data_IF_613206320391
#
_entry.id   IF_613206320391
#
_cell.length_a   1.000
_cell.length_b   1.000
_cell.length_c   1.000
_cell.angle_alpha   90.00
_cell.angle_beta   90.00
_cell.angle_gamma   90.00
#
_symmetry.space_group_name_H-M   'P 1'
#
loop_
_entity.id
_entity.type
_entity.pdbx_description
1 polymer ?
#
# COMPACT_ATOMS: atom_id res chain seq x y z
N UNK A 1 47.19 58.58 25.30
CA UNK A 1 46.23 59.32 24.93
C UNK A 1 45.10 58.70 24.53
N UNK A 2 44.31 58.64 25.07
CA UNK A 2 43.09 57.72 24.44
C UNK A 2 42.29 57.47 22.97
N UNK A 3 41.61 56.66 22.62
CA UNK A 3 40.78 56.42 22.03
C UNK A 3 39.96 55.71 20.93
N UNK A 4 40.16 54.64 21.56
CA UNK A 4 37.97 54.09 21.45
C UNK A 4 38.03 53.74 19.71
N UNK A 5 37.29 52.19 19.60
CA UNK A 5 35.89 52.19 18.56
C UNK A 5 35.90 50.88 18.44
N UNK A 6 35.14 50.20 18.62
CA UNK A 6 34.51 48.85 18.63
C UNK A 6 34.07 47.83 19.71
N UNK A 7 33.11 47.97 20.21
CA UNK A 7 32.05 47.36 20.96
C UNK A 7 31.82 46.19 20.17
N UNK A 8 31.23 45.73 20.39
CA UNK A 8 29.82 44.23 20.61
C UNK A 8 29.85 43.35 19.81
N UNK A 9 30.10 41.73 20.28
CA UNK A 9 29.32 41.00 21.12
C UNK A 9 28.79 40.06 19.84
N UNK A 10 28.39 39.01 20.14
CA UNK A 10 27.88 37.95 19.66
C UNK A 10 28.70 37.15 18.21
N UNK A 11 29.30 35.93 18.46
CA UNK A 11 28.23 34.54 18.82
C UNK A 11 27.86 34.11 18.25
N UNK A 12 28.18 33.53 16.51
CA UNK A 12 27.27 32.99 15.67
C UNK A 12 27.66 32.35 14.60
N UNK A 13 28.66 31.25 14.82
CA UNK A 13 29.15 29.79 14.62
C UNK A 13 28.33 28.68 14.42
N UNK A 14 27.03 29.09 14.69
CA UNK A 14 25.89 27.97 14.70
C UNK A 14 24.68 27.92 13.46
N UNK A 15 25.24 28.99 12.63
CA UNK A 15 24.30 29.32 11.21
C UNK A 15 24.57 28.49 10.13
N UNK A 16 25.51 28.42 9.79
CA UNK A 16 26.10 27.73 8.70
C UNK A 16 26.18 26.13 7.94
N UNK A 17 25.81 25.72 8.98
CA UNK A 17 25.31 24.04 9.14
C UNK A 17 23.87 23.52 8.75
N UNK A 18 22.87 24.49 8.78
CA UNK A 18 21.83 24.56 8.40
C UNK A 18 21.51 24.71 6.93
N UNK A 19 22.05 25.83 6.82
CA UNK A 19 21.78 25.56 4.69
C UNK A 19 22.31 24.97 4.07
N UNK A 20 23.24 24.18 4.65
CA UNK A 20 24.00 23.04 3.69
C UNK A 20 23.02 21.57 4.12
N UNK A 21 22.27 21.40 5.29
CA UNK A 21 20.66 20.31 5.16
C UNK A 21 19.96 20.62 4.38
N UNK A 22 19.90 22.06 4.31
CA UNK A 22 18.64 22.32 3.22
C UNK A 22 19.00 22.21 1.88
N UNK A 23 19.71 22.97 1.58
CA UNK A 23 20.51 22.53 0.18
C UNK A 23 20.15 20.86 -0.32
N UNK A 24 21.13 20.06 0.95
CA UNK A 24 20.97 18.83 0.66
C UNK A 24 19.88 17.89 0.25
N UNK A 25 18.56 18.17 1.04
CA UNK A 25 17.09 18.12 0.85
C UNK A 25 16.42 18.55 -0.25
N UNK A 26 16.90 19.35 -1.26
CA UNK A 26 16.26 19.80 -2.23
C UNK A 26 17.04 18.92 -3.44
N UNK A 27 18.43 18.76 -3.36
CA UNK A 27 19.56 17.96 -4.20
C UNK A 27 19.08 16.49 -4.55
N UNK A 28 18.21 15.71 -2.82
CA UNK A 28 17.88 14.79 -2.92
C UNK A 28 16.40 14.85 -3.27
N UNK A 29 15.88 16.21 -3.05
CA UNK A 29 14.08 15.25 -4.05
C UNK A 29 14.35 15.68 -5.54
N UNK A 30 15.29 16.87 -5.94
CA UNK A 30 15.57 16.54 -7.29
C UNK A 30 16.42 15.40 -8.11
N UNK A 31 17.41 14.75 -7.17
CA UNK A 31 17.59 13.07 -7.46
C UNK A 31 16.31 12.19 -8.10
N UNK A 32 15.49 12.45 -6.93
CA UNK A 32 14.61 11.46 -6.90
C UNK A 32 13.50 11.50 -7.83
N UNK A 33 13.50 12.61 -9.03
CA UNK A 33 12.53 13.18 -9.98
C UNK A 33 13.34 12.63 -11.07
N UNK A 34 14.69 12.89 -11.41
CA UNK A 34 15.58 12.56 -12.74
C UNK A 34 16.30 11.19 -12.82
N UNK A 35 15.89 10.04 -11.29
CA UNK A 35 17.09 8.77 -11.50
C UNK A 35 15.65 7.74 -10.82
N UNK A 36 14.36 7.58 -11.44
CA UNK A 36 13.76 6.52 -10.62
C UNK A 36 14.79 4.93 -10.84
N UNK A 37 14.70 4.55 -9.88
CA UNK A 37 15.22 3.38 -9.86
C UNK A 37 14.07 2.17 -10.72
N UNK A 38 13.96 1.86 -11.70
CA UNK A 38 13.12 0.65 -12.86
C UNK A 38 12.93 -0.45 -12.50
N UNK A 39 14.48 -1.39 -11.50
CA UNK A 39 14.59 -2.57 -11.27
C UNK A 39 14.36 -2.64 -10.26
N UNK A 40 14.17 -2.09 -8.83
CA UNK A 40 13.78 -2.50 -7.54
C UNK A 40 13.15 -0.87 -7.28
N UNK A 41 11.69 -1.16 -7.82
CA UNK A 41 10.86 -0.23 -7.40
C UNK A 41 10.36 -0.51 -5.89
N UNK A 42 9.52 0.25 -5.30
CA UNK A 42 8.91 -0.43 -3.82
C UNK A 42 7.90 -1.03 -3.37
N UNK A 43 7.79 -1.71 -2.89
CA UNK A 43 6.53 -2.26 -3.25
C UNK A 43 4.89 -1.54 -3.01
N UNK A 44 4.97 -0.17 -2.28
CA UNK A 44 3.86 0.51 -2.76
C UNK A 44 3.82 1.25 -3.32
N UNK A 45 4.71 1.22 -4.46
CA UNK A 45 4.98 1.92 -6.05
C UNK A 45 3.79 0.43 -6.93
N UNK A 46 4.66 -0.47 -6.77
CA UNK A 46 4.12 -1.62 -7.67
C UNK A 46 2.54 -2.10 -7.16
N UNK A 47 2.19 -2.07 -6.11
CA UNK A 47 0.61 -2.26 -5.95
C UNK A 47 -0.10 -1.28 -6.26
N UNK A 48 0.27 0.08 -6.42
CA UNK A 48 -0.71 1.42 -6.72
C UNK A 48 -0.66 1.04 -8.63
N UNK A 49 0.32 0.49 -9.25
CA UNK A 49 0.42 0.27 -10.68
C UNK A 49 -0.41 -0.58 -10.71
N UNK A 50 -1.14 -0.48 -12.14
CA UNK A 50 -1.96 -1.70 -12.76
C UNK A 50 -1.41 -2.72 -12.93
N UNK A 51 -2.27 -4.14 -12.50
CA UNK A 51 -1.50 -5.37 -13.12
C UNK A 51 -0.86 -5.87 -14.05
N UNK A 52 -0.17 -5.07 -15.35
CA UNK A 52 -0.39 -5.40 -16.34
C UNK A 52 1.05 -4.10 -16.40
N UNK A 53 0.80 -3.28 -15.59
CA UNK A 53 2.36 -2.15 -15.02
C UNK A 53 3.18 -2.74 -14.34
N UNK A 54 2.84 -3.26 -13.66
CA UNK A 54 3.61 -3.73 -12.71
C UNK A 54 5.30 -4.45 -13.27
N UNK A 55 6.45 -4.45 -12.67
CA UNK A 55 7.70 -5.09 -13.34
C UNK A 55 7.37 -6.28 -13.54
N UNK A 56 6.60 -7.30 -13.03
CA UNK A 56 6.05 -8.76 -12.85
C UNK A 56 4.74 -8.32 -12.99
N UNK A 57 4.35 -9.54 -13.81
CA UNK A 57 2.59 -8.86 -14.16
C UNK A 57 2.12 -10.09 -12.57
N UNK A 58 1.15 -9.56 -11.99
CA UNK A 58 0.62 -10.42 -11.05
C UNK A 58 -1.60 -10.06 -11.47
N UNK A 59 -1.74 -11.54 -10.62
CA UNK A 59 -3.37 -10.83 -10.67
C UNK A 59 -3.52 -10.73 -9.27
N UNK A 60 -4.38 -9.30 -9.51
CA UNK A 60 -4.90 -8.66 -8.27
C UNK A 60 -6.06 -9.73 -7.21
N UNK A 61 -6.45 -10.89 -8.28
CA UNK A 61 -7.27 -11.77 -7.74
C UNK A 61 -7.12 -12.86 -6.51
N UNK A 62 -7.43 -13.17 -5.16
CA UNK A 62 -7.61 -14.36 -4.89
C UNK A 62 -8.48 -15.07 -4.39
N UNK A 63 -8.01 -16.70 -3.99
CA UNK A 63 -8.93 -17.20 -3.37
C UNK A 63 -9.07 -17.28 -1.52
N UNK A 64 -10.65 -17.20 -1.16
CA UNK A 64 -10.52 -16.87 0.11
C UNK A 64 -11.45 -17.78 0.97
N UNK A 65 -11.15 -18.28 1.91
CA UNK A 65 -12.02 -19.35 2.68
C UNK A 65 -12.86 -18.63 3.50
N UNK A 66 -14.30 -19.06 3.16
CA UNK A 66 -15.40 -18.23 3.51
C UNK A 66 -16.02 -19.36 4.54
N UNK A 67 -16.72 -19.24 5.58
CA UNK A 67 -16.79 -19.71 6.98
C UNK A 67 -18.82 -19.56 6.72
N UNK A 68 -19.45 -20.55 6.68
CA UNK A 68 -20.90 -20.20 6.97
C UNK A 68 -21.07 -20.11 8.73
N UNK A 69 -22.14 -19.23 8.44
CA UNK A 69 -22.78 -19.30 10.25
C UNK A 69 -23.50 -20.24 10.54
N UNK A 70 -24.44 -20.61 9.60
CA UNK A 70 -25.30 -22.34 10.07
C UNK A 70 -24.57 -23.24 10.42
N UNK A 71 -23.63 -23.31 9.51
CA UNK A 71 -22.93 -25.18 8.84
C UNK A 71 -21.52 -25.19 9.47
N UNK A 72 -21.31 -23.96 9.88
CA UNK A 72 -19.31 -24.19 10.47
C UNK A 72 -18.97 -24.58 9.31
N UNK A 73 -19.04 -25.03 8.26
CA UNK A 73 -18.38 -25.99 6.68
C UNK A 73 -17.49 -24.36 6.52
N UNK A 74 -16.58 -24.75 5.89
CA UNK A 74 -15.27 -23.76 5.44
C UNK A 74 -15.38 -24.19 3.66
N UNK A 75 -15.51 -23.34 3.13
CA UNK A 75 -15.24 -23.32 1.27
C UNK A 75 -14.45 -22.35 0.75
N UNK A 76 -13.82 -22.51 0.55
CA UNK A 76 -12.72 -21.98 -0.72
C UNK A 76 -13.75 -21.01 -2.11
N UNK A 77 -14.04 -19.52 -2.24
CA UNK A 77 -14.57 -18.54 -2.84
C UNK A 77 -13.75 -17.80 -3.59
N UNK A 78 -13.44 -17.62 -5.03
CA UNK A 78 -12.96 -16.78 -5.75
C UNK A 78 -13.31 -15.61 -5.50
N UNK A 79 -12.10 -14.60 -5.41
CA UNK A 79 -12.61 -12.97 -4.83
C UNK A 79 -13.47 -12.13 -5.67
N UNK A 80 -13.40 -12.58 -6.84
CA UNK A 80 -14.25 -12.20 -7.87
C UNK A 80 -14.80 -12.93 -9.11
N UNK A 81 -15.53 -14.16 -8.21
CA UNK A 81 -16.76 -15.19 -8.89
C UNK A 81 -18.08 -14.18 -9.82
N UNK A 82 -18.01 -15.39 -10.79
CA UNK A 82 -18.99 -14.21 -11.78
C UNK A 82 -20.44 -14.70 -11.69
N UNK A 83 -20.52 -16.09 -10.98
CA UNK A 83 -21.73 -16.41 -10.67
C UNK A 83 -22.12 -16.52 -8.71
N UNK A 84 -23.06 -16.40 -8.69
CA UNK A 84 -23.80 -16.82 -7.33
C UNK A 84 -23.61 -18.34 -6.83
N UNK A 85 -22.64 -18.27 -5.70
CA UNK A 85 -22.06 -19.27 -4.82
C UNK A 85 -22.88 -19.57 -4.04
N UNK A 86 -23.68 -20.99 -4.08
CA UNK A 86 -24.04 -21.57 -2.83
C UNK A 86 -23.61 -22.32 -1.97
N UNK A 87 -23.95 -22.90 -0.94
CA UNK A 87 -23.70 -24.05 -0.13
C UNK A 87 -23.95 -25.17 -0.69
N UNK A 88 -23.18 -26.38 -0.39
CA UNK A 88 -23.47 -27.18 -0.77
C UNK A 88 -24.06 -28.17 0.32
N UNK A 89 -25.04 -28.20 0.82
CA UNK A 89 -25.37 -29.03 1.75
C UNK A 89 -26.51 -27.88 2.88
N UNK A 90 -26.36 -26.34 2.53
CA UNK A 90 -27.55 -25.64 3.73
C UNK A 90 -27.96 -24.58 2.62
N UNK A 91 -28.07 -24.58 1.06
CA UNK A 91 -28.83 -23.96 0.38
C UNK A 91 -28.65 -22.43 -0.14
N UNK A 92 -27.74 -21.61 1.48
CA UNK A 92 -27.90 -20.59 1.41
C UNK A 92 -26.77 -20.30 0.25
N UNK A 93 -27.11 -18.61 -0.29
CA UNK A 93 -25.86 -17.73 -0.84
C UNK A 93 -24.67 -17.70 -0.12
N UNK A 94 -23.70 -17.55 -0.55
CA UNK A 94 -22.12 -17.39 -0.24
C UNK A 94 -21.66 -16.04 -0.03
N UNK A 95 -22.27 -15.75 -1.89
CA UNK A 95 -21.66 -14.42 -2.42
C UNK A 95 -22.12 -14.39 -3.69
N UNK A 96 -22.75 -12.85 -4.07
CA UNK A 96 -23.46 -12.42 -4.97
C UNK A 96 -22.36 -11.31 -6.02
N UNK A 97 -22.34 -11.98 -7.35
CA UNK A 97 -21.27 -11.01 -8.55
C UNK A 97 -21.64 -9.84 -8.16
N UNK A 98 -20.27 -9.00 -8.89
CA UNK A 98 -20.41 -7.88 -8.96
C UNK A 98 -19.59 -7.53 -10.06
N UNK A 99 -19.67 -5.78 -10.24
CA UNK A 99 -18.46 -5.85 -11.43
C UNK A 99 -16.83 -6.08 -10.71
N UNK A 100 -16.44 -6.25 -9.72
CA UNK A 100 -15.76 -6.10 -9.10
C UNK A 100 -15.46 -7.65 -7.55
N UNK A 101 -15.49 -6.88 -6.68
CA UNK A 101 -15.03 -8.00 -5.39
C UNK A 101 -16.45 -8.55 -5.26
N UNK A 102 -16.64 -9.95 -5.18
CA UNK A 102 -17.99 -10.38 -5.07
C UNK A 102 -18.33 -9.93 -3.41
N UNK A 103 -19.91 -9.85 -3.52
CA UNK A 103 -20.23 -9.20 -2.15
C UNK A 103 -20.42 -10.31 -1.36
N UNK A 104 -20.13 -10.56 0.06
CA UNK A 104 -20.55 -11.67 0.92
C UNK A 104 -21.91 -11.21 1.44
N UNK A 105 -22.81 -12.70 1.41
CA UNK A 105 -23.85 -12.53 2.37
C UNK A 105 -23.48 -12.30 3.56
N UNK A 106 -24.56 -11.36 4.43
CA UNK A 106 -24.33 -10.96 5.42
C UNK A 106 -24.38 -12.01 6.73
N UNK A 107 -23.12 -11.99 7.81
CA UNK A 107 -23.42 -13.13 9.01
C UNK A 107 -22.13 -13.68 8.16
N UNK A 108 -21.72 -13.91 6.86
CA UNK A 108 -20.57 -14.90 6.36
C UNK A 108 -19.15 -14.16 6.60
N UNK A 109 -18.19 -14.80 7.52
CA UNK A 109 -17.32 -14.37 7.53
C UNK A 109 -15.70 -15.20 7.00
N UNK A 110 -14.93 -13.96 6.23
CA UNK A 110 -13.76 -14.38 5.31
C UNK A 110 -12.43 -15.02 6.59
N UNK A 111 -12.48 -16.09 6.90
CA UNK A 111 -11.16 -16.47 7.59
C UNK A 111 -9.77 -16.37 6.82
N UNK A 112 -9.79 -16.63 5.59
CA UNK A 112 -8.60 -16.13 5.50
C UNK A 112 -7.86 -16.71 4.13
N UNK A 113 -6.98 -15.08 3.16
CA UNK A 113 -6.67 -15.57 1.91
C UNK A 113 -5.93 -17.02 1.69
N UNK A 114 -6.05 -17.39 1.15
CA UNK A 114 -5.38 -18.77 0.30
C UNK A 114 -4.19 -17.99 -0.49
N UNK A 115 -2.52 -18.23 0.08
CA UNK A 115 -1.68 -18.13 -0.98
C UNK A 115 -1.51 -19.31 -1.32
N UNK A 116 -0.87 -19.23 -2.75
CA UNK A 116 -0.88 -20.47 -3.50
C UNK A 116 0.65 -20.57 -3.44
#
# INVERSE_FOLDING_TARGET
MASNRGTLEKRTDHCLSLRHHEQLTDACRINRLLARDLLHPSLDEEKRKHKKKQLVQSPHSYFMDVKCPRCYKITAVFSHAQMVVTWVGCSTVLCQPTGGKVRLTEGCSSLRRKQH
#
